data_IF_936044569038
#
_entry.id   IF_936044569038
#
_cell.length_a   1.000
_cell.length_b   1.000
_cell.length_c   1.000
_cell.angle_alpha   90.00
_cell.angle_beta   90.00
_cell.angle_gamma   90.00
#
_symmetry.space_group_name_H-M   'P 1'
#
loop_
_entity.id
_entity.type
_entity.pdbx_description
1 polymer ?
#
# COMPACT_ATOMS: atom_id res chain seq x y z
N UNK A 1 15.05 31.21 40.16
CA UNK A 1 15.00 29.36 40.02
C UNK A 1 13.86 28.68 39.79
N UNK A 2 12.93 28.69 40.46
CA UNK A 2 11.29 28.39 40.19
C UNK A 2 11.18 28.38 38.88
N UNK A 3 10.75 29.69 37.91
CA UNK A 3 10.22 30.03 36.52
C UNK A 3 11.56 28.77 35.75
N UNK A 4 13.07 29.14 35.83
CA UNK A 4 13.36 28.29 35.10
C UNK A 4 13.06 27.01 35.06
N UNK A 5 12.56 26.48 36.40
CA UNK A 5 12.37 24.92 36.71
C UNK A 5 11.06 24.53 35.82
N UNK A 6 10.22 25.61 36.02
CA UNK A 6 8.90 25.60 35.03
C UNK A 6 8.53 25.71 33.65
N UNK A 7 9.76 26.75 33.01
CA UNK A 7 9.69 26.36 31.83
C UNK A 7 10.17 25.14 30.90
N UNK A 8 11.74 24.47 31.42
CA UNK A 8 12.05 23.61 31.25
C UNK A 8 10.78 22.21 31.41
N UNK A 9 10.27 22.43 32.31
CA UNK A 9 8.88 21.31 32.44
C UNK A 9 8.16 21.65 31.58
N UNK A 10 7.48 22.49 31.26
CA UNK A 10 6.46 22.64 29.83
C UNK A 10 7.52 22.54 28.80
N UNK A 11 8.33 22.75 28.07
CA UNK A 11 9.15 22.06 27.31
C UNK A 11 9.58 20.47 26.53
N UNK A 12 9.69 19.95 28.08
CA UNK A 12 9.53 18.53 27.95
C UNK A 12 7.82 17.28 27.91
N UNK A 13 7.42 18.71 28.64
CA UNK A 13 6.03 17.90 28.09
C UNK A 13 5.23 18.17 27.03
N UNK A 14 5.81 19.16 26.02
CA UNK A 14 5.28 19.61 24.98
C UNK A 14 6.11 18.77 24.05
N UNK A 15 7.26 18.83 24.34
CA UNK A 15 8.20 17.64 23.48
C UNK A 15 7.35 16.40 23.52
N UNK A 16 6.97 15.47 24.43
CA UNK A 16 6.61 14.35 24.63
C UNK A 16 5.72 13.96 24.32
N UNK A 17 4.67 14.95 24.33
CA UNK A 17 2.90 15.01 23.77
C UNK A 17 3.50 15.38 21.98
N UNK A 18 4.88 16.01 21.70
CA UNK A 18 4.78 15.96 19.94
C UNK A 18 5.13 14.93 19.31
N UNK A 19 6.00 14.30 20.71
CA UNK A 19 6.36 12.62 19.50
C UNK A 19 5.11 11.59 19.85
N UNK A 20 4.57 11.78 21.05
CA UNK A 20 3.21 10.44 21.24
C UNK A 20 2.26 10.89 19.96
N UNK A 21 1.68 12.15 19.96
CA UNK A 21 1.29 12.65 18.95
C UNK A 21 1.63 12.43 17.40
N UNK A 22 2.78 12.53 16.99
CA UNK A 22 3.50 12.01 15.48
C UNK A 22 3.66 10.65 15.51
N UNK A 23 3.49 9.57 16.29
CA UNK A 23 3.86 8.39 16.87
C UNK A 23 2.41 7.65 16.10
N UNK A 24 0.88 8.29 16.72
CA UNK A 24 0.11 8.12 16.95
C UNK A 24 -0.40 7.89 15.47
N UNK A 25 -0.38 9.27 14.45
CA UNK A 25 -0.73 9.76 13.71
C UNK A 25 0.02 8.67 12.35
N UNK A 26 1.13 8.43 12.42
CA UNK A 26 1.76 7.66 11.82
C UNK A 26 1.32 5.63 12.15
N UNK A 27 1.50 5.46 13.04
CA UNK A 27 0.65 4.43 12.76
C UNK A 27 -0.73 4.20 12.76
N UNK A 28 -1.74 4.64 12.93
CA UNK A 28 -2.89 4.84 12.06
C UNK A 28 -2.97 4.72 10.76
N UNK A 29 -2.01 6.32 10.19
CA UNK A 29 -1.84 6.29 8.76
C UNK A 29 -1.18 4.72 8.12
N UNK A 30 -0.05 3.75 8.55
CA UNK A 30 0.03 2.69 8.35
C UNK A 30 -0.88 1.74 8.71
N UNK A 31 -1.87 1.53 9.34
CA UNK A 31 -2.96 1.26 9.56
C UNK A 31 -4.12 1.05 8.27
N UNK A 32 -4.18 2.40 8.33
CA UNK A 32 -5.27 2.22 6.80
C UNK A 32 -5.02 2.04 5.97
N UNK A 33 -3.37 2.43 5.56
CA UNK A 33 -2.77 1.88 4.05
C UNK A 33 -3.17 0.61 4.36
N UNK A 34 -2.62 -0.14 5.17
CA UNK A 34 -2.80 -1.59 5.17
C UNK A 34 -4.07 -2.26 4.83
N UNK A 35 -5.21 -1.53 5.71
CA UNK A 35 -6.55 -1.37 5.25
C UNK A 35 -7.04 -1.43 3.71
N UNK A 36 -6.65 -0.54 3.36
CA UNK A 36 -6.99 0.12 2.39
C UNK A 36 -6.37 -1.35 0.85
N UNK A 37 -5.05 -1.62 1.18
CA UNK A 37 -4.21 -2.56 -0.06
C UNK A 37 -5.22 -3.85 0.29
N UNK A 38 -5.61 -4.25 1.27
CA UNK A 38 -6.47 -5.48 2.01
C UNK A 38 -7.88 -5.43 1.04
N UNK A 39 -8.46 -4.62 1.29
CA UNK A 39 -9.72 -4.17 1.34
C UNK A 39 -9.76 -4.07 -0.33
N UNK A 40 -8.83 -3.70 -1.33
CA UNK A 40 -8.47 -3.65 -2.51
C UNK A 40 -8.62 -5.01 -3.12
N UNK A 41 -7.57 -5.43 -2.75
CA UNK A 41 -6.76 -6.97 -3.17
C UNK A 41 -8.06 -8.00 -3.05
N UNK A 42 -8.95 -8.07 -2.25
CA UNK A 42 -9.92 -8.69 -2.03
C UNK A 42 -11.06 -8.64 -2.55
N UNK A 43 -11.42 -7.20 -2.97
CA UNK A 43 -12.16 -7.00 -4.02
C UNK A 43 -12.29 -7.44 -5.36
N UNK A 44 -10.56 -7.18 -5.76
CA UNK A 44 -10.18 -7.91 -6.92
C UNK A 44 -10.27 -9.20 -6.94
N UNK A 45 -10.13 -10.04 -6.08
CA UNK A 45 -10.18 -11.10 -6.14
C UNK A 45 -11.72 -11.98 -5.65
N UNK A 46 -12.72 -11.34 -5.47
CA UNK A 46 -13.95 -11.56 -5.98
C UNK A 46 -14.14 -11.25 -7.12
N UNK A 47 -14.14 -10.35 -8.14
CA UNK A 47 -14.21 -10.05 -9.03
C UNK A 47 -13.40 -11.41 -9.98
N UNK A 48 -12.02 -11.08 -9.39
CA UNK A 48 -11.78 -12.90 -10.66
C UNK A 48 -12.06 -14.32 -10.30
N UNK A 49 -13.12 -14.25 -9.17
CA UNK A 49 -13.59 -15.88 -9.31
C UNK A 49 -15.26 -15.53 -9.29
N UNK A 50 -15.42 -14.40 -9.77
CA UNK A 50 -16.66 -14.26 -10.41
C UNK A 50 -16.66 -14.81 -12.23
N UNK A 51 -15.29 -14.66 -12.76
CA UNK A 51 -15.02 -14.71 -13.94
C UNK A 51 -15.06 -13.99 -14.90
N UNK A 52 -15.22 -12.54 -14.48
CA UNK A 52 -14.74 -11.42 -14.71
C UNK A 52 -13.70 -11.17 -16.01
N UNK A 53 -13.96 -10.75 -17.23
CA UNK A 53 -13.19 -11.00 -18.27
C UNK A 53 -11.64 -9.99 -17.48
N UNK A 54 -10.95 -9.86 -19.04
CA UNK A 54 -9.78 -8.95 -18.47
C UNK A 54 -9.81 -7.08 -18.34
N UNK A 55 -10.41 -6.88 -19.39
CA UNK A 55 -11.32 -5.56 -20.13
C UNK A 55 -12.02 -4.84 -18.52
N UNK A 56 -13.41 -5.86 -18.35
CA UNK A 56 -13.62 -5.67 -16.89
C UNK A 56 -13.06 -5.32 -15.77
N UNK A 57 -11.88 -6.00 -15.55
CA UNK A 57 -11.10 -6.15 -13.99
C UNK A 57 -10.02 -4.28 -14.66
N UNK A 58 -9.65 -4.53 -15.91
CA UNK A 58 -8.69 -3.60 -15.80
C UNK A 58 -9.52 -2.35 -16.06
N UNK A 59 -10.54 -1.89 -16.12
CA UNK A 59 -11.48 -0.79 -15.84
C UNK A 59 -11.97 -0.76 -14.69
N UNK A 60 -12.53 -1.97 -14.10
CA UNK A 60 -12.73 -1.16 -12.53
C UNK A 60 -11.23 -1.22 -11.56
N UNK A 61 -9.95 -1.31 -11.96
CA UNK A 61 -8.84 -0.71 -11.33
C UNK A 61 -8.66 0.60 -11.61
N UNK A 62 -9.23 1.01 -13.07
CA UNK A 62 -8.79 2.28 -13.46
C UNK A 62 -9.60 2.80 -12.54
N UNK A 63 -11.06 2.47 -12.48
CA UNK A 63 -12.10 3.33 -12.18
C UNK A 63 -11.54 3.54 -10.23
N UNK A 64 -10.97 2.74 -9.70
CA UNK A 64 -10.35 2.55 -8.28
C UNK A 64 -9.26 3.57 -7.98
N UNK A 65 -8.27 3.39 -9.35
CA UNK A 65 -7.40 4.28 -9.31
C UNK A 65 -7.94 5.91 -9.35
N UNK A 66 -9.03 5.81 -10.10
CA UNK A 66 -9.41 7.65 -10.50
C UNK A 66 -10.41 7.97 -9.33
N UNK A 67 -11.00 6.54 -8.39
CA UNK A 67 -12.27 7.53 -7.25
C UNK A 67 -11.46 7.96 -6.04
N UNK A 68 -10.18 7.05 -5.76
CA UNK A 68 -8.91 7.26 -5.27
C UNK A 68 -8.12 8.48 -4.70
N UNK A 69 -7.95 8.63 -6.37
CA UNK A 69 -6.86 10.06 -6.50
C UNK A 69 -7.59 11.46 -5.81
N UNK A 70 -8.24 11.02 -4.38
CA UNK A 70 -8.22 12.14 -3.62
C UNK A 70 -6.76 12.94 -3.18
N UNK A 71 -6.96 14.05 -2.79
CA UNK A 71 -5.72 15.05 -2.08
C UNK A 71 -4.96 13.96 -0.96
N UNK A 72 -5.85 13.13 -0.33
CA UNK A 72 -5.07 12.55 0.98
C UNK A 72 -4.67 11.29 0.50
N UNK A 73 -4.50 10.42 -0.80
CA UNK A 73 -4.58 9.70 -0.53
C UNK A 73 -4.77 8.40 -2.06
N UNK A 74 -3.45 8.12 -2.94
CA UNK A 74 -3.70 7.54 -3.32
C UNK A 74 -3.35 6.05 -4.24
N UNK A 75 -3.88 5.06 -4.80
CA UNK A 75 -3.56 3.54 -4.79
C UNK A 75 -3.47 3.40 -5.95
N UNK A 76 -1.93 2.77 -6.24
CA UNK A 76 -1.32 2.24 -7.58
C UNK A 76 -1.52 0.80 -7.79
N UNK A 77 -2.13 -0.21 -8.76
CA UNK A 77 -1.80 -1.35 -8.69
C UNK A 77 -0.96 -1.63 -9.47
N UNK A 78 0.32 -2.70 -9.08
CA UNK A 78 1.67 -2.88 -10.14
C UNK A 78 1.36 -4.29 -10.50
N UNK A 79 1.11 -5.07 -11.58
CA UNK A 79 0.93 -6.42 -12.28
C UNK A 79 2.21 -6.66 -11.97
N UNK A 80 2.89 -8.07 -11.56
CA UNK A 80 3.77 -8.71 -11.29
C UNK A 80 4.10 -9.45 -12.33
N UNK A 81 6.03 -9.84 -12.70
CA UNK A 81 6.41 -10.60 -14.18
C UNK A 81 5.67 -11.88 -14.22
N UNK A 82 4.90 -12.72 -13.15
CA UNK A 82 4.56 -14.01 -13.48
C UNK A 82 2.78 -13.83 -14.04
N UNK A 83 2.21 -12.73 -13.80
CA UNK A 83 0.77 -12.24 -14.14
C UNK A 83 1.34 -11.70 -15.75
N UNK A 84 1.85 -10.53 -16.09
CA UNK A 84 2.50 -10.28 -17.20
C UNK A 84 3.00 -10.70 -18.21
N UNK A 85 3.38 -12.19 -17.77
CA UNK A 85 4.39 -13.28 -18.35
C UNK A 85 2.84 -14.55 -19.01
N UNK A 86 2.21 -14.67 -17.92
CA UNK A 86 1.16 -15.21 -18.65
C UNK A 86 -0.33 -14.68 -19.29
N UNK A 87 -0.77 -12.90 -18.96
CA UNK A 87 -1.53 -12.22 -19.88
C UNK A 87 -0.95 -11.63 -20.00
N UNK A 88 0.26 -11.18 -20.62
CA UNK A 88 0.77 -10.28 -21.22
C UNK A 88 0.82 -8.96 -20.40
N UNK A 89 1.87 -7.87 -20.61
CA UNK A 89 1.99 -6.53 -20.18
C UNK A 89 0.98 -5.46 -20.26
N UNK A 90 0.58 -4.84 -19.45
CA UNK A 90 0.15 -3.12 -19.18
C UNK A 90 0.40 -1.94 -19.15
N UNK A 91 0.08 -0.84 -19.43
CA UNK A 91 1.06 0.03 -19.15
C UNK A 91 0.90 0.47 -17.16
N UNK A 92 1.96 0.65 -17.05
CA UNK A 92 2.01 0.56 -15.34
C UNK A 92 3.57 1.56 -15.44
N UNK A 93 3.43 2.11 -13.88
CA UNK A 93 4.75 2.74 -13.60
C UNK A 93 5.86 2.28 -13.40
N UNK A 94 6.94 2.34 -13.83
CA UNK A 94 8.56 1.74 -13.48
C UNK A 94 7.79 1.00 -11.97
N UNK A 95 8.28 -0.04 -11.64
CA UNK A 95 8.78 -0.74 -10.30
C UNK A 95 10.05 -0.11 -9.67
N UNK A 96 9.85 0.41 -8.76
CA UNK A 96 10.96 1.51 -8.23
C UNK A 96 11.39 0.32 -7.05
N UNK A 97 12.99 1.03 -6.22
CA UNK A 97 13.63 0.03 -5.69
C UNK A 97 12.97 0.05 -4.28
N UNK A 98 11.94 1.02 -3.69
CA UNK A 98 10.82 0.80 -2.69
C UNK A 98 10.20 -0.12 -2.63
N UNK A 99 8.96 -0.62 -3.72
CA UNK A 99 8.32 -1.31 -4.48
C UNK A 99 9.09 -2.87 -4.45
N UNK A 100 10.54 -2.79 -5.47
CA UNK A 100 10.91 -4.04 -5.35
C UNK A 100 11.54 -4.50 -4.05
N UNK A 101 11.80 -4.09 -3.09
CA UNK A 101 12.26 -4.41 -1.60
C UNK A 101 10.97 -5.02 -0.86
N UNK A 102 9.60 -4.74 -1.47
CA UNK A 102 8.27 -5.31 -0.52
C UNK A 102 8.03 -6.27 -1.35
N UNK A 103 8.61 -7.16 -2.73
CA UNK A 103 8.71 -7.93 -3.79
C UNK A 103 9.69 -9.01 -3.07
N UNK A 104 10.57 -8.30 -2.79
CA UNK A 104 11.64 -9.56 -2.54
C UNK A 104 11.92 -9.97 -1.30
N UNK A 105 11.45 -8.89 -0.28
CA UNK A 105 10.97 -9.64 1.05
C UNK A 105 9.96 -10.07 0.91
N UNK A 106 8.90 -10.27 0.12
CA UNK A 106 7.12 -10.75 -0.02
C UNK A 106 6.68 -10.56 1.65
N UNK A 107 6.34 -9.13 1.84
CA UNK A 107 6.22 -8.11 2.81
C UNK A 107 5.57 -6.91 2.71
N UNK A 108 5.04 -6.42 3.19
CA UNK A 108 4.79 -5.56 3.15
C UNK A 108 5.86 -4.57 3.71
N UNK A 109 5.93 -3.39 2.85
CA UNK A 109 6.79 -2.09 3.40
C UNK A 109 6.04 -1.11 3.41
N UNK A 110 6.98 0.06 4.51
CA UNK A 110 6.57 1.51 4.31
C UNK A 110 7.81 2.38 4.64
N UNK A 111 7.62 2.92 3.79
CA UNK A 111 8.44 4.50 3.74
C UNK A 111 7.85 5.72 3.84
N UNK A 112 8.14 6.64 5.13
CA UNK A 112 7.80 8.22 4.80
C UNK A 112 9.05 9.43 4.92
N UNK A 113 8.48 9.81 4.05
CA UNK A 113 9.46 10.70 3.41
C UNK A 113 8.46 11.94 3.45
N UNK A 114 9.28 13.00 4.24
CA UNK A 114 8.26 14.54 4.48
C UNK A 114 7.24 13.58 5.21
N UNK A 115 6.04 14.63 4.67
CA UNK A 115 4.66 14.39 5.09
C UNK A 115 3.95 12.92 4.30
N UNK A 116 4.67 12.20 3.22
CA UNK A 116 4.43 11.33 2.32
C UNK A 116 4.53 9.96 2.90
N UNK A 117 3.51 9.05 3.20
CA UNK A 117 3.74 8.23 3.75
C UNK A 117 3.26 7.41 2.60
N UNK A 118 4.50 6.42 2.31
CA UNK A 118 4.36 5.48 0.96
C UNK A 118 4.02 3.86 1.40
N UNK A 119 3.04 2.79 0.93
CA UNK A 119 2.52 1.87 1.68
C UNK A 119 2.84 0.90 0.71
N UNK A 120 3.81 -0.12 0.55
CA UNK A 120 3.94 -1.28 -0.73
C UNK A 120 2.66 -2.47 0.03
N UNK A 121 2.54 -2.95 -0.40
CA UNK A 121 1.93 -4.26 -0.24
C UNK A 121 1.97 -5.42 -0.98
N UNK A 122 2.69 -6.53 -0.93
CA UNK A 122 2.64 -7.14 -1.98
C UNK A 122 1.57 -8.56 -1.78
N UNK A 123 1.28 -8.73 -3.54
CA UNK A 123 0.30 -9.63 -3.25
C UNK A 123 0.68 -11.10 -3.87
N UNK A 124 1.24 -12.08 -2.71
CA UNK A 124 0.88 -12.95 -2.70
C UNK A 124 0.09 -14.32 -3.08
N UNK A 125 0.11 -15.06 -3.89
CA UNK A 125 -0.57 -16.19 -4.40
C UNK A 125 -1.31 -17.15 -3.17
N UNK A 126 -2.60 -17.12 -3.44
CA UNK A 126 -3.06 -18.27 -2.50
C UNK A 126 -3.28 -19.24 -3.25
N UNK A 127 -3.99 -20.45 -2.63
CA UNK A 127 -4.67 -22.03 -3.59
C UNK A 127 -5.33 -21.82 -4.24
N UNK A 128 -6.13 -20.70 -3.91
CA UNK A 128 -6.64 -20.44 -5.16
C UNK A 128 -6.55 -19.72 -6.50
N UNK A 129 -5.49 -18.99 -6.39
CA UNK A 129 -4.79 -18.37 -7.20
C UNK A 129 -4.67 -18.92 -8.28
N UNK A 130 -4.25 -20.37 -7.89
CA UNK A 130 -3.32 -21.25 -9.17
C UNK A 130 -4.20 -22.13 -9.89
N UNK A 131 -5.72 -21.54 -9.61
CA UNK A 131 -6.54 -22.56 -10.97
C UNK A 131 -6.49 -21.65 -12.39
N UNK A 132 -6.50 -20.05 -12.14
CA UNK A 132 -6.09 -19.29 -13.09
C UNK A 132 -4.76 -18.81 -13.57
N UNK A 133 -3.45 -18.93 -12.40
CA UNK A 133 -2.61 -18.46 -12.77
C UNK A 133 -1.40 -19.88 -12.69
N UNK A 134 -1.48 -20.34 -13.49
CA UNK A 134 -0.67 -21.42 -14.12
C UNK A 134 0.76 -21.40 -13.59
N UNK A 135 0.84 -20.74 -13.71
CA UNK A 135 2.59 -20.20 -13.73
C UNK A 135 3.46 -20.02 -12.79
N UNK A 136 2.66 -20.34 -11.62
CA UNK A 136 3.12 -19.85 -10.35
C UNK A 136 2.68 -20.64 -9.31
N UNK A 137 3.09 -20.93 -7.77
CA UNK A 137 3.31 -21.63 -6.76
C UNK A 137 2.80 -20.44 -5.79
N UNK A 138 2.26 -21.35 -4.86
CA UNK A 138 1.82 -20.69 -3.46
C UNK A 138 2.81 -19.86 -2.61
N UNK A 139 2.41 -18.88 -2.50
CA UNK A 139 3.70 -17.59 -2.12
C UNK A 139 4.05 -16.46 -3.30
N UNK A 140 4.08 -17.02 -4.13
CA UNK A 140 5.05 -16.37 -5.14
C UNK A 140 4.16 -14.89 -5.58
N UNK A 141 4.95 -13.68 -6.13
CA UNK A 141 4.56 -12.74 -5.94
C UNK A 141 3.78 -12.29 -7.46
N UNK A 142 2.27 -11.96 -7.18
CA UNK A 142 1.43 -11.79 -8.51
C UNK A 142 1.83 -10.34 -9.42
N UNK A 143 1.82 -9.14 -8.15
CA UNK A 143 1.85 -8.14 -8.08
C UNK A 143 2.01 -7.15 -6.28
N UNK A 144 1.58 -6.07 -6.77
CA UNK A 144 1.59 -5.47 -5.56
C UNK A 144 0.80 -3.96 -5.94
N UNK A 145 0.16 -3.31 -4.87
CA UNK A 145 -0.71 -2.49 -4.28
C UNK A 145 0.29 -1.57 -3.19
N UNK A 146 0.30 -0.39 -4.13
CA UNK A 146 1.22 0.86 -3.70
C UNK A 146 0.10 1.50 -2.84
N UNK A 147 -0.08 2.11 -1.64
CA UNK A 147 -0.67 3.07 -1.17
C UNK A 147 -0.25 4.43 -1.04
N UNK A 148 -0.57 5.37 -1.22
CA UNK A 148 0.22 6.46 -0.60
C UNK A 148 -0.70 7.56 -0.25
N UNK A 149 -0.17 7.98 1.20
CA UNK A 149 -0.68 9.06 1.58
C UNK A 149 0.03 10.07 1.97
N UNK A 150 -0.86 11.67 2.33
CA UNK A 150 -0.27 12.57 2.81
C UNK A 150 -0.63 12.65 4.32
N UNK A 151 0.34 12.81 5.39
CA UNK A 151 0.16 13.13 6.99
C UNK A 151 0.27 14.52 7.07
N UNK A 152 0.05 15.68 5.98
CA UNK A 152 -0.97 16.81 5.74
C UNK A 152 -1.71 17.02 6.65
N UNK A 153 -1.97 17.85 7.47
CA UNK A 153 -3.04 18.25 8.53
C UNK A 153 -3.54 19.86 8.51
#
# INVERSE_FOLDING_TARGET
MALLCSVLGFIVIYWAASQAYNSGVRSTAINVSNQLALNTFNSMFQLMRQGWTREQLEEFIKQLQNTNDNKDHSITIFRGEHVEALFGPIEQPPIDAFNRLSIDNKSAQYQLQDSLLRYSYPLLAREECLTCHSNVTKGDVLGLIEVQQSLDA
#
